data_IF_870033320452
#
_entry.id   IF_870033320452
#
_cell.length_a   1.000
_cell.length_b   1.000
_cell.length_c   1.000
_cell.angle_alpha   90.00
_cell.angle_beta   90.00
_cell.angle_gamma   90.00
#
_symmetry.space_group_name_H-M   'P 1'
#
loop_
_entity.id
_entity.type
_entity.pdbx_description
1 polymer ?
#
# COMPACT_ATOMS: atom_id res chain seq x y z
N UNK A 1 15.87 -21.89 30.65
CA UNK A 1 15.55 -21.65 29.57
C UNK A 1 13.99 -22.94 29.56
N UNK A 2 14.50 -24.02 29.14
CA UNK A 2 13.59 -25.38 29.17
C UNK A 2 12.29 -25.57 29.34
N UNK A 3 12.33 -25.10 30.49
CA UNK A 3 10.83 -25.02 31.76
C UNK A 3 10.08 -24.13 31.66
N UNK A 4 9.85 -22.90 30.76
CA UNK A 4 9.14 -21.79 30.73
C UNK A 4 8.95 -22.47 29.34
N UNK A 5 10.10 -22.47 27.97
CA UNK A 5 9.03 -23.13 26.69
C UNK A 5 8.34 -24.25 27.05
N UNK A 6 8.08 -25.24 28.17
CA UNK A 6 7.14 -26.32 28.24
C UNK A 6 5.85 -25.54 28.91
N UNK A 7 6.00 -24.85 29.72
CA UNK A 7 5.02 -23.87 30.50
C UNK A 7 3.93 -23.27 29.29
N UNK A 8 4.81 -22.83 28.53
CA UNK A 8 4.50 -22.13 27.25
C UNK A 8 3.84 -22.90 26.22
N UNK A 9 4.17 -24.25 25.88
CA UNK A 9 3.42 -25.15 25.25
C UNK A 9 2.26 -25.72 25.26
N UNK A 10 2.53 -25.98 26.51
CA UNK A 10 1.29 -26.06 27.73
C UNK A 10 0.01 -25.08 27.51
N UNK A 11 0.46 -23.79 27.88
CA UNK A 11 -0.66 -22.86 28.14
C UNK A 11 -0.41 -21.48 26.77
N UNK A 12 0.04 -22.69 25.39
CA UNK A 12 -0.52 -21.09 24.63
C UNK A 12 -1.18 -20.96 24.18
N UNK A 13 -2.60 -21.48 24.30
CA UNK A 13 -4.18 -20.99 24.04
C UNK A 13 -4.62 -19.92 25.17
N UNK A 14 -3.68 -20.35 25.89
CA UNK A 14 -4.70 -19.61 26.99
C UNK A 14 -3.98 -18.16 27.36
N UNK A 15 -2.61 -17.88 26.64
CA UNK A 15 -1.34 -16.94 26.55
C UNK A 15 -2.35 -16.43 25.53
N UNK A 16 -2.94 -16.88 24.22
CA UNK A 16 -3.39 -16.43 23.26
C UNK A 16 -4.76 -15.63 23.36
N UNK A 17 -5.40 -16.66 24.47
CA UNK A 17 -6.62 -15.67 24.70
C UNK A 17 -6.90 -14.44 25.49
N UNK A 18 -5.84 -14.96 26.60
CA UNK A 18 -5.94 -13.81 27.79
C UNK A 18 -5.33 -12.58 26.80
N UNK A 19 -4.14 -12.66 25.77
CA UNK A 19 -3.79 -11.67 25.50
C UNK A 19 -4.73 -10.87 24.30
N UNK A 20 -5.78 -11.56 23.32
CA UNK A 20 -6.38 -11.09 22.40
C UNK A 20 -7.19 -10.47 23.46
N UNK A 21 -7.74 -11.12 24.46
CA UNK A 21 -8.86 -10.30 25.54
C UNK A 21 -8.43 -8.98 26.06
N UNK A 22 -7.45 -9.07 26.84
CA UNK A 22 -6.95 -8.06 27.14
C UNK A 22 -6.24 -6.52 26.25
N UNK A 23 -5.98 -7.05 25.07
CA UNK A 23 -5.94 -6.05 24.14
C UNK A 23 -6.95 -5.30 23.45
N UNK A 24 -7.98 -6.27 23.09
CA UNK A 24 -9.13 -5.33 23.00
C UNK A 24 -9.91 -5.21 24.04
N UNK A 25 -9.06 -5.10 25.57
CA UNK A 25 -9.75 -3.76 26.49
C UNK A 25 -8.69 -2.66 26.65
N UNK A 26 -8.54 -2.45 25.71
CA UNK A 26 -7.62 -1.24 25.32
C UNK A 26 -5.90 -1.11 25.98
N UNK A 27 -5.31 -2.65 26.90
CA UNK A 27 -3.87 -2.76 26.68
C UNK A 27 -3.94 -2.27 25.69
N UNK A 28 -1.92 -2.23 25.80
CA UNK A 28 -0.95 -1.76 24.73
C UNK A 28 -0.27 -3.31 24.47
N UNK A 29 -1.05 -4.34 24.38
CA UNK A 29 -0.71 -5.42 23.47
C UNK A 29 -0.74 -5.71 22.07
N UNK A 30 0.00 -6.43 21.54
CA UNK A 30 0.17 -6.74 20.31
C UNK A 30 -0.60 -7.85 19.92
N UNK A 31 -1.89 -7.68 19.27
CA UNK A 31 -2.32 -9.14 19.47
C UNK A 31 -2.37 -9.41 17.79
N UNK A 32 -2.01 -8.72 17.04
CA UNK A 32 -1.35 -8.88 15.87
C UNK A 32 0.29 -10.08 15.89
N UNK A 33 1.04 -9.84 16.98
CA UNK A 33 2.26 -10.47 17.25
C UNK A 33 1.84 -11.82 17.56
N UNK A 34 1.04 -11.90 18.52
CA UNK A 34 0.33 -13.35 19.63
C UNK A 34 -0.26 -14.01 18.42
N UNK A 35 -1.08 -13.45 17.66
CA UNK A 35 -1.48 -14.54 16.53
C UNK A 35 -0.72 -14.99 15.49
N UNK A 36 0.29 -13.87 14.94
CA UNK A 36 1.13 -14.18 14.02
C UNK A 36 2.23 -15.53 14.63
N UNK A 37 2.67 -15.11 15.99
CA UNK A 37 3.82 -16.26 16.51
C UNK A 37 2.12 -17.36 17.31
N UNK A 38 1.80 -17.28 17.06
CA UNK A 38 0.45 -18.41 17.41
C UNK A 38 0.48 -18.96 15.95
N UNK A 39 -0.11 -18.63 14.76
CA UNK A 39 0.38 -19.21 13.52
C UNK A 39 2.21 -19.99 13.07
N UNK A 40 2.75 -19.09 13.72
CA UNK A 40 4.31 -19.80 13.80
C UNK A 40 4.21 -20.90 14.53
N UNK A 41 3.69 -21.30 15.95
CA UNK A 41 3.72 -22.75 16.46
C UNK A 41 2.78 -23.72 15.84
N UNK A 42 1.72 -23.24 15.32
CA UNK A 42 0.79 -24.26 14.13
C UNK A 42 1.81 -24.93 13.01
N UNK A 43 2.54 -23.63 12.56
CA UNK A 43 3.72 -24.43 11.69
C UNK A 43 4.90 -25.53 12.09
N UNK A 44 5.09 -25.53 13.19
CA UNK A 44 6.12 -26.02 14.12
C UNK A 44 5.18 -27.23 14.42
N UNK A 45 4.22 -27.50 14.56
CA UNK A 45 3.38 -28.37 14.80
C UNK A 45 2.84 -28.69 16.60
N UNK A 46 3.54 -27.49 16.86
CA UNK A 46 3.04 -27.27 18.41
C UNK A 46 1.53 -26.80 18.90
N UNK A 47 1.15 -26.32 18.20
CA UNK A 47 -0.35 -25.79 18.44
C UNK A 47 -1.08 -26.56 16.81
N UNK A 48 -2.62 -26.49 16.91
CA UNK A 48 -3.58 -27.26 16.23
C UNK A 48 -4.57 -26.18 15.62
N UNK A 49 -4.24 -25.93 14.32
CA UNK A 49 -4.73 -24.58 13.82
C UNK A 49 -5.96 -24.46 14.08
N UNK A 50 -6.91 -24.94 13.82
CA UNK A 50 -8.12 -25.43 13.96
C UNK A 50 -8.72 -24.31 15.45
N UNK A 51 -7.98 -25.48 16.96
CA UNK A 51 -8.12 -24.63 17.93
C UNK A 51 -7.26 -22.91 18.41
N UNK A 52 -6.39 -22.73 17.81
CA UNK A 52 -5.91 -21.95 17.90
C UNK A 52 -6.83 -20.24 16.83
N UNK A 53 -7.65 -20.76 15.60
CA UNK A 53 -8.39 -20.03 14.95
C UNK A 53 -9.81 -19.55 16.10
N UNK A 54 -10.37 -21.10 16.75
CA UNK A 54 -11.40 -20.92 17.60
C UNK A 54 -10.78 -20.03 18.79
N UNK A 55 -9.77 -20.40 19.38
CA UNK A 55 -9.35 -19.69 20.75
C UNK A 55 -9.49 -18.03 20.23
N UNK A 56 -9.07 -17.21 19.41
CA UNK A 56 -9.09 -16.24 19.01
C UNK A 56 -9.80 -15.57 18.58
N UNK A 57 -11.50 -16.16 18.10
CA UNK A 57 -12.34 -16.31 17.37
C UNK A 57 -13.07 -16.03 19.55
N UNK A 58 -13.24 -17.10 20.28
CA UNK A 58 -13.73 -16.83 21.43
C UNK A 58 -13.02 -16.02 22.31
N UNK A 59 -11.97 -15.59 22.10
CA UNK A 59 -11.29 -14.57 23.13
C UNK A 59 -11.61 -13.28 22.37
N UNK A 60 -11.66 -13.13 21.18
CA UNK A 60 -12.19 -11.58 20.43
C UNK A 60 -13.92 -11.19 20.22
N UNK A 61 -14.43 -12.28 20.53
CA UNK A 61 -15.99 -12.27 20.71
C UNK A 61 -16.05 -12.03 22.07
N UNK A 62 -15.42 -12.47 23.12
CA UNK A 62 -15.61 -11.82 24.28
C UNK A 62 -15.38 -10.93 24.98
N UNK A 63 -13.89 -10.19 24.49
CA UNK A 63 -13.44 -9.15 24.45
C UNK A 63 -14.18 -8.27 23.92
N UNK A 64 -14.62 -8.21 23.09
CA UNK A 64 -15.71 -6.98 22.38
C UNK A 64 -16.82 -6.84 22.78
N UNK A 65 -17.44 -8.22 23.20
CA UNK A 65 -18.89 -7.70 23.90
C UNK A 65 -18.90 -7.43 25.50
N UNK A 66 -17.62 -7.43 25.72
CA UNK A 66 -17.40 -6.89 27.11
C UNK A 66 -17.12 -5.49 27.03
N UNK A 67 -16.79 -5.12 25.92
CA UNK A 67 -16.27 -3.84 25.66
C UNK A 67 -17.77 -2.94 25.10
N UNK A 68 -18.21 -3.73 24.88
CA UNK A 68 -20.01 -3.49 24.07
C UNK A 68 -20.85 -3.14 25.40
N UNK A 69 -20.56 -3.98 26.73
CA UNK A 69 -21.58 -3.90 27.66
C UNK A 69 -21.45 -2.74 28.62
N UNK A 70 -19.78 -2.56 28.92
CA UNK A 70 -19.32 -1.66 29.41
C UNK A 70 -19.40 0.07 28.75
N UNK A 71 -19.41 -0.49 27.31
CA UNK A 71 -19.51 1.46 26.73
C UNK A 71 -21.51 1.79 26.96
N UNK A 72 -22.09 0.17 26.82
CA UNK A 72 -23.55 1.03 26.87
C UNK A 72 -23.67 0.85 28.21
N UNK A 73 -23.58 0.56 29.75
CA UNK A 73 -23.45 0.73 31.06
C UNK A 73 -23.03 2.20 31.25
N UNK A 74 -21.75 2.44 31.05
CA UNK A 74 -20.96 3.66 31.45
C UNK A 74 -21.29 5.02 30.32
N UNK A 75 -21.53 4.71 29.16
CA UNK A 75 -21.75 5.80 28.14
C UNK A 75 -22.40 7.28 27.87
N UNK A 76 -23.46 7.01 28.96
CA UNK A 76 -24.46 8.15 29.13
C UNK A 76 -24.16 9.01 29.79
N UNK A 77 -23.53 8.47 30.94
CA UNK A 77 -23.13 9.14 31.98
C UNK A 77 -21.68 9.89 31.96
N UNK A 78 -20.41 9.14 30.88
CA UNK A 78 -19.44 9.57 30.61
C UNK A 78 -19.30 10.80 29.14
N UNK A 79 -20.30 10.26 28.67
CA UNK A 79 -20.32 11.52 27.62
C UNK A 79 -21.24 12.84 27.87
N UNK A 80 -21.97 12.85 29.22
CA UNK A 80 -22.76 13.66 29.82
C UNK A 80 -21.63 14.91 30.60
N UNK A 81 -20.68 13.89 31.50
CA UNK A 81 -19.76 14.66 32.35
C UNK A 81 -18.40 14.95 31.36
N UNK A 82 -18.04 14.43 30.51
CA UNK A 82 -16.57 14.84 29.49
C UNK A 82 -17.19 15.15 28.52
N UNK A 83 -18.13 14.69 27.22
CA UNK A 83 -18.68 15.27 25.75
C UNK A 83 -18.23 16.31 25.83
N UNK A 84 -18.31 17.58 26.46
CA UNK A 84 -18.52 18.98 26.84
C UNK A 84 -16.44 19.17 26.11
N UNK A 85 -15.73 18.33 26.52
CA UNK A 85 -14.24 18.51 26.41
C UNK A 85 -13.41 17.54 24.78
N UNK A 86 -14.79 16.75 24.62
CA UNK A 86 -14.46 16.25 23.26
C UNK A 86 -15.51 16.20 21.99
N UNK A 87 -15.80 17.61 22.32
CA UNK A 87 -16.84 17.89 21.25
C UNK A 87 -17.67 17.09 20.62
N UNK A 88 -18.16 16.47 21.44
CA UNK A 88 -19.02 15.21 21.32
C UNK A 88 -20.62 16.07 22.23
N UNK A 89 -21.38 16.77 22.24
CA UNK A 89 -22.20 17.52 22.27
C UNK A 89 -23.55 16.81 22.21
N UNK A 90 -24.86 16.46 22.90
CA UNK A 90 -25.94 15.29 22.93
C UNK A 90 -26.25 15.38 21.39
N UNK A 91 -26.38 16.86 20.70
CA UNK A 91 -26.70 16.57 19.51
C UNK A 91 -26.09 15.91 18.66
N UNK A 92 -24.19 16.19 18.37
CA UNK A 92 -23.64 15.13 17.57
C UNK A 92 -23.86 13.95 17.81
N UNK A 93 -23.94 13.33 19.47
CA UNK A 93 -24.22 12.25 19.62
C UNK A 93 -25.30 11.41 18.57
N UNK A 94 -26.57 11.89 18.77
CA UNK A 94 -27.38 11.37 18.24
C UNK A 94 -27.26 11.40 16.61
N UNK A 95 -26.46 12.57 16.35
CA UNK A 95 -26.08 12.19 14.43
C UNK A 95 -25.27 11.31 14.32
N UNK A 96 -24.02 10.87 15.44
CA UNK A 96 -23.73 10.12 14.95
C UNK A 96 -23.97 8.69 15.33
N UNK A 97 -24.90 8.50 16.35
CA UNK A 97 -25.56 7.36 16.35
C UNK A 97 -27.08 6.68 15.24
N UNK A 98 -27.27 7.81 14.66
CA UNK A 98 -28.36 7.59 13.36
C UNK A 98 -27.19 6.97 12.47
N UNK A 99 -25.99 7.67 12.37
CA UNK A 99 -24.73 7.55 11.17
C UNK A 99 -24.30 5.99 10.90
N UNK A 100 -24.56 5.99 12.32
CA UNK A 100 -24.07 4.07 12.88
C UNK A 100 -25.13 3.53 12.83
N UNK A 101 -26.11 3.50 13.03
CA UNK A 101 -27.17 2.47 12.66
C UNK A 101 -27.64 2.50 11.08
N UNK A 102 -27.22 3.75 10.38
CA UNK A 102 -27.41 3.45 9.05
C UNK A 102 -26.44 2.63 7.82
N UNK A 103 -25.07 2.70 8.62
CA UNK A 103 -23.81 2.53 7.49
C UNK A 103 -22.55 1.64 8.45
N UNK A 104 -22.89 1.77 9.95
CA UNK A 104 -21.74 1.53 10.75
C UNK A 104 -22.00 -0.37 10.74
N UNK A 105 -22.99 -1.01 10.13
CA UNK A 105 -22.61 -2.62 10.24
C UNK A 105 -21.55 -2.95 9.15
N UNK A 106 -21.75 -2.58 7.95
CA UNK A 106 -20.71 -2.89 7.46
C UNK A 106 -18.91 -2.38 7.16
N UNK A 107 -19.32 -1.37 8.05
CA UNK A 107 -17.51 -0.23 8.26
C UNK A 107 -16.90 -1.27 9.68
N UNK A 108 -17.84 -1.77 10.61
CA UNK A 108 -17.27 -2.67 11.52
C UNK A 108 -16.13 -3.91 11.55
N UNK A 109 -16.60 -4.42 10.13
CA UNK A 109 -16.12 -5.32 10.09
C UNK A 109 -14.05 -4.93 9.70
N UNK A 110 -14.56 -3.79 8.44
CA UNK A 110 -13.28 -3.50 8.19
C UNK A 110 -12.45 -2.34 9.32
N UNK A 111 -13.30 -1.96 10.16
CA UNK A 111 -12.67 -1.56 11.52
C UNK A 111 -11.53 -2.19 12.25
N UNK A 112 -11.93 -3.26 12.02
CA UNK A 112 -10.52 -5.14 12.96
C UNK A 112 -9.40 -4.68 12.13
N UNK A 113 -9.32 -4.45 11.10
CA UNK A 113 -7.74 -3.96 10.37
C UNK A 113 -7.31 -2.86 10.84
N UNK A 114 -7.65 -1.55 11.11
CA UNK A 114 -7.45 -0.35 11.50
C UNK A 114 -6.75 -0.34 12.85
N UNK A 115 -5.33 -0.56 13.14
CA UNK A 115 -5.09 -0.71 14.47
C UNK A 115 -5.38 0.91 14.92
N UNK A 116 -5.51 0.64 16.16
CA UNK A 116 -6.43 1.59 17.54
C UNK A 116 -7.79 1.99 17.12
N UNK A 117 -8.45 1.91 16.16
CA UNK A 117 -9.71 1.64 16.28
C UNK A 117 -10.70 0.88 16.37
N UNK A 118 -9.67 -0.53 16.23
CA UNK A 118 -10.57 -1.36 16.88
C UNK A 118 -11.03 -1.20 18.23
N UNK A 119 -9.72 -1.02 19.28
CA UNK A 119 -10.51 -1.26 20.23
C UNK A 119 -11.75 -0.46 20.94
N UNK A 120 -11.50 1.17 20.30
CA UNK A 120 -13.08 1.46 20.87
C UNK A 120 -14.21 1.57 20.06
N UNK A 121 -14.65 0.28 19.16
CA UNK A 121 -15.46 0.07 18.51
C UNK A 121 -16.72 -0.48 19.34
N UNK A 122 -16.04 -1.50 20.15
CA UNK A 122 -16.80 -2.11 21.07
C UNK A 122 -17.81 -0.96 22.14
N UNK A 123 -16.93 -0.23 22.55
CA UNK A 123 -17.12 0.54 23.56
C UNK A 123 -18.04 1.88 22.67
N UNK A 124 -17.83 2.62 21.17
CA UNK A 124 -18.89 3.44 20.92
C UNK A 124 -19.90 2.61 20.12
N UNK A 125 -19.72 1.69 19.87
CA UNK A 125 -21.19 0.65 19.67
C UNK A 125 -22.43 0.76 21.10
N UNK A 126 -21.24 0.54 21.62
CA UNK A 126 -22.31 0.05 23.15
C UNK A 126 -22.55 1.57 23.51
N UNK A 127 -22.14 2.81 23.80
CA UNK A 127 -22.35 4.01 24.12
C UNK A 127 -23.02 4.62 23.08
N UNK A 128 -23.46 4.12 21.87
CA UNK A 128 -24.52 4.48 20.30
C UNK A 128 -25.87 4.06 21.18
N UNK A 129 -25.67 2.91 22.09
CA UNK A 129 -26.93 2.03 22.10
C UNK A 129 -27.97 1.37 21.13
N UNK A 130 -26.37 1.09 20.08
CA UNK A 130 -27.08 0.29 18.99
C UNK A 130 -27.36 -1.50 19.00
N UNK A 131 -28.63 -1.83 19.11
CA UNK A 131 -29.14 -2.86 19.16
C UNK A 131 -27.68 -4.29 18.86
N UNK A 132 -27.72 -4.86 19.74
CA UNK A 132 -26.66 -5.86 19.75
C UNK A 132 -26.81 -6.93 19.04
N UNK A 133 -27.94 -7.48 18.61
CA UNK A 133 -27.52 -8.03 17.42
C UNK A 133 -27.16 -7.95 15.75
N UNK A 134 -27.86 -6.39 15.77
CA UNK A 134 -26.81 -5.49 14.05
C UNK A 134 -25.13 -5.07 14.77
N UNK A 135 -24.46 -5.15 16.22
CA UNK A 135 -23.40 -4.97 16.19
C UNK A 135 -22.89 -6.40 16.12
N UNK A 136 -23.15 -7.29 16.65
CA UNK A 136 -22.62 -8.88 17.06
C UNK A 136 -21.94 -9.33 16.23
N UNK A 137 -22.97 -9.77 14.76
CA UNK A 137 -22.53 -10.52 13.42
C UNK A 137 -21.47 -9.51 13.08
N UNK A 138 -21.48 -8.37 12.41
CA UNK A 138 -20.29 -7.90 11.63
C UNK A 138 -19.01 -7.53 13.19
N UNK A 139 -19.00 -7.42 14.55
CA UNK A 139 -18.05 -7.44 14.90
C UNK A 139 -17.39 -8.92 15.05
N UNK A 140 -18.11 -9.82 15.46
CA UNK A 140 -17.69 -11.15 15.11
C UNK A 140 -17.10 -11.83 14.02
N UNK A 141 -17.64 -11.46 12.80
CA UNK A 141 -16.59 -11.57 11.13
C UNK A 141 -15.36 -11.35 11.26
N UNK A 142 -15.94 -9.87 11.69
CA UNK A 142 -14.21 -8.62 11.48
C UNK A 142 -13.65 -9.26 12.69
N UNK A 143 -13.55 -9.80 13.61
CA UNK A 143 -12.91 -10.25 14.76
C UNK A 143 -12.13 -11.65 14.13
N UNK A 144 -13.16 -12.59 13.87
CA UNK A 144 -12.97 -13.84 13.15
C UNK A 144 -11.90 -14.03 11.23
N UNK A 145 -12.43 -13.29 10.88
CA UNK A 145 -11.22 -12.51 9.61
C UNK A 145 -10.27 -11.72 10.07
N UNK A 146 -9.68 -11.03 10.92
CA UNK A 146 -8.71 -10.82 11.26
C UNK A 146 -7.76 -11.74 12.17
N UNK A 147 -8.80 -12.18 12.92
CA UNK A 147 -7.90 -13.80 13.66
C UNK A 147 -7.23 -14.47 12.67
N UNK A 148 -8.02 -15.24 11.44
CA UNK A 148 -7.91 -15.65 10.57
C UNK A 148 -6.59 -15.42 9.61
N UNK A 149 -6.58 -14.11 9.17
CA UNK A 149 -5.58 -13.37 8.25
C UNK A 149 -4.28 -13.57 8.91
N UNK A 150 -4.05 -13.41 10.65
CA UNK A 150 -2.44 -13.15 11.29
C UNK A 150 -2.31 -14.47 11.61
N UNK A 151 -3.28 -15.73 11.65
CA UNK A 151 -2.41 -16.98 12.35
C UNK A 151 -2.35 -17.34 10.91
N UNK A 152 -3.08 -17.27 9.67
CA UNK A 152 -2.32 -18.13 8.67
C UNK A 152 -1.03 -17.26 7.73
N UNK A 153 -1.07 -16.34 8.41
CA UNK A 153 -0.29 -15.47 7.89
C UNK A 153 1.50 -15.82 8.65
N UNK A 154 1.05 -15.97 9.73
CA UNK A 154 2.38 -16.66 10.97
C UNK A 154 2.58 -17.86 10.70
N UNK A 155 1.41 -18.99 10.01
CA UNK A 155 1.83 -20.50 9.92
C UNK A 155 2.43 -20.28 8.12
N UNK A 156 2.12 -19.49 7.48
CA UNK A 156 2.83 -19.68 6.17
C UNK A 156 4.41 -18.94 6.22
N UNK A 157 4.52 -17.97 7.13
CA UNK A 157 5.88 -17.41 7.30
C UNK A 157 6.61 -17.88 7.48
N UNK A 158 6.16 -19.01 8.85
CA UNK A 158 6.86 -20.33 9.10
C UNK A 158 8.42 -19.89 9.92
N UNK A 159 9.25 -21.08 8.70
CA UNK A 159 10.89 -20.83 8.69
C UNK A 159 11.16 -19.24 8.35
N UNK A 160 10.68 -18.15 8.30
CA UNK A 160 11.10 -16.87 8.38
C UNK A 160 10.51 -15.77 9.24
N UNK A 161 9.85 -16.36 10.22
CA UNK A 161 9.30 -15.66 11.17
C UNK A 161 10.44 -14.49 11.70
N UNK A 162 11.56 -15.11 12.31
CA UNK A 162 12.64 -13.86 12.74
C UNK A 162 12.86 -12.64 12.16
N UNK A 163 13.11 -13.28 10.26
CA UNK A 163 13.65 -12.14 9.76
C UNK A 163 12.07 -11.32 9.47
N UNK A 164 11.28 -11.56 9.38
CA UNK A 164 9.66 -10.47 9.37
C UNK A 164 9.68 -10.08 10.56
N UNK A 165 10.04 -10.82 11.59
CA UNK A 165 10.20 -9.78 13.24
C UNK A 165 11.09 -8.51 13.03
N UNK A 166 12.05 -8.70 12.55
CA UNK A 166 13.11 -7.74 12.57
C UNK A 166 12.68 -6.61 11.76
N UNK A 167 12.22 -7.04 10.34
CA UNK A 167 11.89 -5.72 9.25
C UNK A 167 10.21 -5.03 10.13
N UNK A 168 9.24 -6.11 10.75
CA UNK A 168 8.23 -5.39 11.37
C UNK A 168 8.45 -4.41 12.16
N UNK A 169 9.34 -4.89 13.52
CA UNK A 169 9.63 -3.97 14.03
C UNK A 169 10.35 -2.35 13.81
N UNK A 170 11.34 -2.50 12.57
CA UNK A 170 11.75 -1.47 12.48
C UNK A 170 10.56 -0.15 11.62
N UNK A 171 9.43 -1.00 10.95
CA UNK A 171 8.28 -0.28 10.24
C UNK A 171 7.19 0.37 11.50
N UNK A 172 7.05 -0.58 12.88
CA UNK A 172 6.24 -0.53 13.95
C UNK A 172 7.13 0.87 14.69
N UNK A 173 8.56 0.69 15.09
CA UNK A 173 9.49 2.27 15.63
C UNK A 173 8.95 2.96 14.55
N UNK A 174 8.99 3.22 12.84
CA UNK A 174 8.42 4.56 12.29
C UNK A 174 7.10 5.10 12.54
N UNK A 175 6.08 3.94 12.68
CA UNK A 175 4.84 4.42 12.69
C UNK A 175 4.42 4.63 14.00
N UNK A 176 5.26 4.35 15.10
CA UNK A 176 5.09 4.79 16.46
C UNK A 176 5.62 6.20 16.47
N UNK A 177 6.46 6.59 15.75
CA UNK A 177 7.21 7.82 15.84
C UNK A 177 6.09 9.08 14.99
N UNK A 178 5.71 8.13 13.67
CA UNK A 178 4.95 9.15 12.88
C UNK A 178 3.64 9.37 13.46
N UNK A 179 2.94 8.51 14.34
CA UNK A 179 2.00 8.66 14.88
C UNK A 179 1.88 9.56 16.18
N UNK A 180 2.91 9.53 16.98
CA UNK A 180 3.67 10.58 18.01
C UNK A 180 3.43 11.74 17.03
N UNK A 181 4.11 11.82 16.14
CA UNK A 181 4.77 13.38 15.06
C UNK A 181 2.99 13.83 14.71
N UNK A 182 2.02 12.93 14.67
CA UNK A 182 1.00 13.53 14.11
C UNK A 182 -0.36 13.92 15.43
N UNK A 183 0.05 13.27 16.95
CA UNK A 183 -0.20 13.40 17.63
C UNK A 183 -0.20 14.78 18.27
N UNK A 184 1.60 15.19 18.49
CA UNK A 184 2.02 16.34 18.76
C UNK A 184 1.73 17.30 17.75
N UNK A 185 1.69 16.97 16.46
CA UNK A 185 0.94 18.26 15.36
C UNK A 185 -0.62 18.84 15.55
N UNK A 186 -1.24 17.42 15.80
CA UNK A 186 -2.42 17.87 16.04
C UNK A 186 -2.71 18.84 17.51
N UNK A 187 -1.49 18.19 18.69
CA UNK A 187 -1.91 18.84 19.35
C UNK A 187 -1.14 20.29 19.43
N UNK A 188 -0.05 20.68 18.63
CA UNK A 188 0.10 22.22 18.12
C UNK A 188 -0.70 22.55 17.39
N UNK A 189 -1.56 22.22 16.48
CA UNK A 189 -2.58 22.43 15.34
C UNK A 189 -3.94 22.68 16.56
N UNK A 190 -3.94 21.94 17.87
CA UNK A 190 -5.03 22.30 19.17
C UNK A 190 -4.81 23.91 19.49
N UNK A 191 -3.50 23.65 20.02
CA UNK A 191 -3.03 25.06 20.92
C UNK A 191 -2.89 26.18 20.30
N UNK A 192 -2.54 26.13 18.73
CA UNK A 192 -2.74 27.33 17.71
C UNK A 192 -3.39 27.29 16.67
N UNK A 193 -5.01 26.88 17.12
CA UNK A 193 -5.83 26.77 16.15
C UNK A 193 -6.35 28.48 15.73
N UNK A 194 -6.39 29.31 16.27
CA UNK A 194 -6.89 30.36 15.89
C UNK A 194 -5.48 30.95 14.53
N UNK A 195 -4.31 31.09 14.73
CA UNK A 195 -3.26 31.71 14.37
C UNK A 195 -3.08 30.58 12.81
N UNK A 196 -3.36 29.39 13.02
CA UNK A 196 -3.09 28.06 12.06
C UNK A 196 -4.31 28.11 11.51
N UNK A 197 -5.68 28.29 11.46
CA UNK A 197 -6.83 28.87 10.99
C UNK A 197 -6.39 29.87 10.22
N UNK A 198 -6.14 30.83 10.16
CA UNK A 198 -6.41 32.13 9.80
C UNK A 198 -5.34 32.05 8.57
N UNK A 199 -4.24 31.18 8.93
CA UNK A 199 -3.04 31.51 8.04
C UNK A 199 -3.76 30.09 7.01
N UNK A 200 -4.44 29.02 7.48
CA UNK A 200 -4.66 28.21 6.39
C UNK A 200 -6.09 29.04 5.50
N UNK A 201 -6.63 29.37 6.16
CA UNK A 201 -7.66 30.63 5.19
C UNK A 201 -6.93 31.46 4.09
N UNK A 202 -5.79 31.83 4.24
CA UNK A 202 -5.15 32.80 3.90
C UNK A 202 -4.35 32.11 3.02
N UNK A 203 -3.67 30.90 3.04
CA UNK A 203 -3.36 30.01 2.19
C UNK A 203 -4.06 29.25 1.03
N UNK A 204 -4.87 29.21 1.68
CA UNK A 204 -5.80 28.70 0.60
C UNK A 204 -6.69 29.63 -0.23
N UNK A 205 -6.74 30.79 0.35
CA UNK A 205 -7.59 32.00 -0.18
C UNK A 205 -5.88 32.62 -1.46
N UNK A 206 -4.86 32.86 -0.74
CA UNK A 206 -3.78 32.74 -1.93
C UNK A 206 -3.47 32.04 -2.93
N UNK A 207 -3.60 30.43 -2.64
CA UNK A 207 -3.40 29.40 -3.28
C UNK A 207 -4.42 29.37 -4.31
N UNK A 208 -5.70 29.86 -4.26
CA UNK A 208 -7.05 29.52 -4.83
C UNK A 208 -6.95 30.75 -5.58
N UNK A 209 -6.09 32.00 -5.40
CA UNK A 209 -5.78 32.89 -6.45
C UNK A 209 -5.06 33.01 -7.46
N UNK A 210 -3.72 32.30 -6.52
CA UNK A 210 -2.61 31.57 -7.76
C UNK A 210 -3.04 30.87 -8.50
N UNK A 211 -3.79 29.38 -7.98
CA UNK A 211 -4.44 28.41 -9.11
C UNK A 211 -5.72 28.98 -10.10
N UNK A 212 -6.15 30.09 -9.86
CA UNK A 212 -7.12 30.34 -10.69
C UNK A 212 -6.62 30.96 -11.78
N UNK A 213 -4.99 31.57 -11.52
CA UNK A 213 -4.27 31.80 -12.60
C UNK A 213 -3.63 31.44 -13.35
N UNK A 214 -3.55 29.94 -12.61
CA UNK A 214 -2.68 28.87 -13.23
C UNK A 214 -3.58 28.30 -14.22
N UNK A 215 -3.00 27.75 -15.37
CA UNK A 215 -3.95 27.07 -16.92
C UNK A 215 -4.16 25.79 -16.15
N UNK A 216 -5.06 24.89 -16.75
CA UNK A 216 -5.16 22.92 -16.61
C UNK A 216 -4.04 22.27 -16.89
N UNK A 217 -2.94 23.41 -17.84
CA UNK A 217 -1.81 22.58 -18.09
C UNK A 217 -0.95 22.69 -17.06
N UNK A 218 -0.12 23.83 -17.14
CA UNK A 218 0.27 24.29 -15.95
C UNK A 218 0.52 23.28 -14.47
N UNK A 219 -0.83 23.04 -14.30
CA UNK A 219 -1.32 22.15 -13.06
C UNK A 219 -0.79 20.95 -13.50
N UNK A 220 -0.98 20.23 -14.78
CA UNK A 220 -0.59 18.98 -15.51
C UNK A 220 0.78 19.18 -15.03
N UNK A 221 1.81 19.88 -15.37
CA UNK A 221 3.06 20.01 -15.73
C UNK A 221 4.18 19.77 -14.16
N UNK A 222 3.38 21.06 -13.37
CA UNK A 222 3.59 20.67 -12.10
C UNK A 222 3.58 19.12 -11.44
N UNK A 223 2.22 18.15 -11.81
CA UNK A 223 1.84 17.46 -11.33
C UNK A 223 3.40 16.02 -11.86
N UNK A 224 3.06 16.59 -13.10
CA UNK A 224 3.86 15.56 -14.02
C UNK A 224 5.70 15.46 -13.32
N UNK A 225 6.27 16.74 -12.81
CA UNK A 225 7.52 17.22 -12.25
C UNK A 225 7.85 16.73 -10.75
N UNK A 226 6.46 16.55 -10.17
CA UNK A 226 6.60 15.96 -8.65
C UNK A 226 6.48 14.70 -8.80
N UNK A 227 6.14 13.98 -9.75
CA UNK A 227 6.64 12.51 -10.24
C UNK A 227 7.31 12.37 -10.12
N UNK A 228 7.95 12.53 -11.86
CA UNK A 228 9.87 12.81 -11.76
C UNK A 228 10.61 12.89 -10.69
N UNK A 229 10.29 13.84 -10.27
CA UNK A 229 10.88 13.63 -8.67
C UNK A 229 10.95 13.09 -7.86
N UNK A 230 9.76 12.19 -7.69
CA UNK A 230 9.38 11.05 -6.80
C UNK A 230 10.18 9.89 -7.62
N UNK A 231 9.59 9.87 -8.63
CA UNK A 231 10.47 8.34 -9.85
C UNK A 231 12.18 8.56 -9.31
N UNK A 232 12.64 9.41 -9.77
CA UNK A 232 14.16 9.79 -9.17
C UNK A 232 14.41 9.54 -7.83
N UNK A 233 14.50 9.79 -7.15
CA UNK A 233 14.50 9.53 -5.45
C UNK A 233 14.41 8.59 -5.36
N UNK A 234 13.25 7.77 -6.03
CA UNK A 234 13.06 6.07 -5.98
C UNK A 234 14.39 4.92 -6.49
N UNK A 235 14.33 5.68 -7.82
CA UNK A 235 15.88 5.25 -8.88
C UNK A 235 17.22 4.95 -7.72
N UNK A 236 16.82 6.35 -7.40
CA UNK A 236 18.06 6.43 -6.33
C UNK A 236 18.79 5.67 -5.47
N UNK A 237 17.50 5.71 -4.35
CA UNK A 237 17.05 4.75 -3.37
C UNK A 237 17.44 3.20 -3.82
N UNK A 238 16.79 2.89 -5.12
CA UNK A 238 17.39 1.46 -5.63
C UNK A 238 18.73 1.12 -5.97
N UNK A 239 19.23 2.44 -6.73
CA UNK A 239 20.46 2.21 -7.07
C UNK A 239 21.89 2.08 -5.39
N UNK A 240 21.30 2.83 -4.56
CA UNK A 240 21.78 2.55 -3.33
C UNK A 240 21.68 1.23 -2.77
N UNK A 241 20.23 0.17 -3.06
CA UNK A 241 19.86 -0.18 -1.94
C UNK A 241 20.48 -2.20 -2.64
N UNK A 242 21.02 -1.85 -4.32
CA UNK A 242 21.55 -2.52 -5.23
C UNK A 242 22.85 -2.63 -4.84
N UNK A 243 23.71 -1.37 -4.80
CA UNK A 243 25.06 -1.32 -4.70
C UNK A 243 25.44 -2.12 -3.16
N UNK A 244 24.48 -1.47 -2.04
CA UNK A 244 24.43 -2.01 -1.16
C UNK A 244 24.56 -3.40 -0.44
N UNK A 245 23.40 -4.05 -2.04
CA UNK A 245 23.27 -5.48 -1.19
C UNK A 245 21.79 -5.60 -0.23
N UNK A 246 21.00 -4.57 -0.04
CA UNK A 246 19.96 -4.31 0.36
C UNK A 246 18.78 -5.24 0.25
N UNK A 247 19.06 -5.84 -1.15
CA UNK A 247 17.81 -6.42 -2.01
C UNK A 247 17.54 -7.83 -1.50
N UNK A 248 18.03 -8.30 -0.62
CA UNK A 248 18.47 -10.01 -0.47
C UNK A 248 17.08 -10.11 0.15
N UNK A 249 16.90 -9.76 1.48
CA UNK A 249 15.77 -9.92 1.67
C UNK A 249 14.61 -9.39 1.15
N UNK A 250 14.57 -8.56 0.74
CA UNK A 250 12.70 -8.29 -0.16
C UNK A 250 12.75 -9.31 -1.55
N UNK A 251 13.85 -9.37 -1.95
CA UNK A 251 13.96 -10.55 -3.06
C UNK A 251 13.24 -12.27 -2.84
N UNK A 252 14.19 -12.38 -1.50
CA UNK A 252 13.96 -13.78 -0.75
C UNK A 252 11.96 -13.70 -0.63
N UNK A 253 11.85 -12.59 -0.31
CA UNK A 253 9.97 -12.65 0.71
C UNK A 253 9.17 -12.51 -0.61
N UNK A 254 9.37 -11.78 -1.48
CA UNK A 254 8.58 -11.68 -2.92
C UNK A 254 8.78 -12.77 -3.20
N UNK A 255 9.66 -13.26 -3.49
CA UNK A 255 9.75 -14.57 -4.12
C UNK A 255 8.92 -15.64 -3.79
N UNK A 256 8.90 -15.60 -2.15
CA UNK A 256 8.55 -16.61 -1.76
C UNK A 256 6.80 -16.26 -2.04
N UNK A 257 6.44 -15.04 -1.75
CA UNK A 257 4.96 -14.82 -1.31
C UNK A 257 4.33 -15.06 -2.74
N UNK A 258 5.17 -14.92 -3.93
CA UNK A 258 4.64 -15.11 -5.19
C UNK A 258 4.63 -16.20 -5.43
N UNK A 259 5.68 -17.04 -5.09
CA UNK A 259 5.68 -18.72 -5.57
C UNK A 259 4.34 -19.32 -4.22
N UNK A 260 3.91 -19.32 -3.30
CA UNK A 260 3.11 -19.89 -2.33
C UNK A 260 1.79 -19.55 -2.43
N UNK A 261 1.59 -17.84 -2.14
CA UNK A 261 0.40 -17.34 -2.13
C UNK A 261 -0.39 -16.72 -3.55
N UNK A 262 0.63 -16.25 -4.31
CA UNK A 262 -0.12 -15.27 -5.16
C UNK A 262 -0.56 -16.00 -6.33
N UNK A 263 0.74 -17.00 -7.37
CA UNK A 263 0.62 -17.13 -8.14
C UNK A 263 -0.23 -18.58 -8.77
N UNK A 264 -0.86 -18.47 -9.50
CA UNK A 264 -1.70 -19.32 -10.05
C UNK A 264 -1.39 -19.94 -11.47
N UNK A 265 -1.61 -21.23 -11.91
CA UNK A 265 -1.28 -21.74 -13.15
C UNK A 265 -1.80 -21.00 -14.53
N UNK A 266 -3.41 -20.77 -14.23
CA UNK A 266 -3.62 -19.83 -15.52
C UNK A 266 -2.82 -18.54 -15.65
N UNK A 267 -1.99 -17.80 -14.51
CA UNK A 267 -1.62 -16.31 -14.91
C UNK A 267 -0.33 -16.83 -15.88
N UNK A 268 0.39 -17.90 -16.06
CA UNK A 268 0.94 -18.20 -17.42
C UNK A 268 0.50 -17.57 -18.90
N UNK A 269 -0.84 -17.50 -18.65
CA UNK A 269 -1.41 -17.09 -19.92
C UNK A 269 -0.56 -15.24 -20.65
N UNK A 270 -0.34 -14.74 -19.21
CA UNK A 270 0.16 -13.14 -19.02
C UNK A 270 1.69 -13.17 -19.74
N UNK A 271 2.17 -14.03 -20.19
CA UNK A 271 3.52 -14.03 -20.97
C UNK A 271 3.12 -13.85 -22.45
N UNK A 272 1.54 -13.94 -23.45
CA UNK A 272 1.26 -13.81 -24.37
C UNK A 272 0.85 -12.02 -24.40
N UNK A 273 1.23 -10.83 -23.42
CA UNK A 273 1.57 -9.90 -23.29
C UNK A 273 2.70 -9.11 -23.36
N UNK A 274 3.55 -10.20 -23.68
CA UNK A 274 5.47 -9.63 -23.43
C UNK A 274 5.56 -9.96 -24.81
N UNK A 275 5.03 -10.92 -25.87
CA UNK A 275 5.17 -11.43 -26.68
C UNK A 275 5.50 -9.66 -28.34
N UNK A 276 6.64 -10.51 -29.07
CA UNK A 276 7.04 -9.14 -29.69
C UNK A 276 5.33 -8.77 -30.78
N UNK A 277 4.50 -9.65 -31.32
CA UNK A 277 3.32 -10.17 -31.59
C UNK A 277 2.41 -8.72 -30.54
N UNK A 278 1.75 -9.02 -29.74
CA UNK A 278 0.88 -8.04 -28.55
C UNK A 278 1.82 -6.68 -28.46
N UNK A 279 3.13 -6.64 -28.44
CA UNK A 279 3.87 -5.51 -28.22
C UNK A 279 3.72 -4.34 -29.86
N UNK A 280 4.02 -5.19 -31.09
CA UNK A 280 3.26 -4.62 -31.95
C UNK A 280 2.03 -4.38 -32.01
N UNK A 281 0.91 -5.10 -31.44
CA UNK A 281 -0.10 -4.87 -31.46
C UNK A 281 -0.76 -3.51 -30.96
N UNK A 282 -0.13 -3.16 -29.77
CA UNK A 282 -0.42 -1.91 -28.75
C UNK A 282 -0.15 -0.68 -29.20
N UNK A 283 1.11 -0.91 -30.12
CA UNK A 283 1.61 0.33 -30.68
C UNK A 283 0.71 0.39 -31.93
N UNK A 284 0.78 -0.66 -32.67
CA UNK A 284 -0.12 -0.05 -34.09
C UNK A 284 -1.49 0.54 -33.80
N UNK A 285 -2.06 -0.21 -32.44
CA UNK A 285 -3.79 0.73 -31.86
C UNK A 285 -3.43 1.78 -31.34
N UNK A 286 -2.17 2.28 -30.99
CA UNK A 286 -1.88 3.98 -30.70
C UNK A 286 -1.28 4.71 -31.95
N UNK A 287 -0.74 4.36 -32.86
CA UNK A 287 -0.44 5.22 -34.01
C UNK A 287 -2.24 5.09 -34.71
N UNK A 288 -2.57 4.15 -34.65
CA UNK A 288 -3.96 4.58 -35.55
C UNK A 288 -4.53 5.25 -34.56
N UNK A 289 -5.11 5.66 -33.41
CA UNK A 289 -5.65 6.12 -32.24
C UNK A 289 -4.76 7.67 -33.19
N UNK A 290 -4.07 7.79 -32.68
CA UNK A 290 -3.27 9.12 -33.12
C UNK A 290 -3.68 9.72 -34.74
N UNK A 291 -3.69 8.60 -35.58
CA UNK A 291 -4.08 9.04 -36.98
C UNK A 291 -5.30 9.31 -36.87
N UNK A 292 -6.47 9.06 -36.06
CA UNK A 292 -7.60 9.38 -36.00
C UNK A 292 -8.18 10.59 -35.11
N UNK A 293 -7.36 10.99 -34.47
CA UNK A 293 -8.14 12.01 -33.47
C UNK A 293 -6.93 13.25 -32.84
N UNK A 294 -5.39 13.30 -33.46
CA UNK A 294 -4.74 13.82 -33.16
C UNK A 294 -4.63 15.43 -33.99
N UNK A 295 -4.50 16.16 -32.68
CA UNK A 295 -4.51 17.49 -32.73
C UNK A 295 -2.80 18.24 -33.50
N UNK A 296 -1.97 17.57 -32.72
CA UNK A 296 -0.39 17.74 -33.22
C UNK A 296 0.30 16.41 -33.34
N UNK A 297 -0.35 15.73 -34.28
CA UNK A 297 -0.07 14.10 -34.36
C UNK A 297 1.64 13.89 -34.63
N UNK A 298 2.24 14.90 -35.08
CA UNK A 298 3.69 15.12 -35.29
C UNK A 298 4.91 14.92 -33.55
N UNK A 299 4.21 15.70 -32.81
CA UNK A 299 4.40 15.53 -31.70
C UNK A 299 4.07 14.49 -30.48
N UNK A 300 2.73 13.82 -30.88
CA UNK A 300 2.80 12.61 -30.59
C UNK A 300 3.53 11.22 -31.09
N UNK A 301 3.63 11.67 -32.06
CA UNK A 301 4.44 10.44 -33.20
C UNK A 301 5.88 10.78 -32.43
N UNK A 302 6.42 11.72 -32.49
CA UNK A 302 7.44 11.59 -32.08
C UNK A 302 7.98 11.47 -30.54
N UNK A 303 6.92 11.74 -29.45
CA UNK A 303 6.95 11.16 -28.22
C UNK A 303 7.09 9.63 -28.27
N UNK A 304 5.85 9.30 -29.12
CA UNK A 304 6.14 7.22 -29.25
C UNK A 304 7.61 6.60 -29.56
N UNK A 305 7.79 7.40 -30.96
CA UNK A 305 9.03 7.06 -31.10
C UNK A 305 10.13 7.11 -30.59
N UNK A 306 10.55 8.30 -29.99
CA UNK A 306 11.57 8.69 -28.83
C UNK A 306 11.24 7.95 -27.63
N UNK A 307 10.53 7.80 -27.02
CA UNK A 307 9.81 6.82 -25.93
C UNK A 307 10.82 5.59 -25.71
N UNK A 308 10.31 5.61 -27.10
CA UNK A 308 10.56 3.31 -27.74
C UNK A 308 11.83 3.13 -27.66
N UNK A 309 12.25 4.18 -29.11
CA UNK A 309 13.42 3.80 -29.63
C UNK A 309 14.68 3.87 -28.35
N UNK A 310 14.64 4.88 -27.90
CA UNK A 310 15.22 5.80 -26.42
C UNK A 310 15.64 4.85 -25.34
N UNK A 311 14.52 3.59 -25.14
CA UNK A 311 14.52 3.03 -23.89
C UNK A 311 15.83 1.87 -24.39
N UNK A 312 16.57 1.36 -25.04
CA UNK A 312 17.18 0.76 -25.21
C UNK A 312 19.16 1.62 -24.83
N UNK A 313 19.08 2.75 -25.53
CA UNK A 313 20.40 3.32 -25.04
C UNK A 313 20.10 4.27 -23.90
N UNK A 314 18.68 4.68 -23.17
CA UNK A 314 18.88 4.83 -22.05
C UNK A 314 19.32 4.17 -20.67
N UNK A 315 18.56 2.55 -21.38
CA UNK A 315 19.33 1.26 -20.05
C UNK A 315 20.52 1.28 -19.97
N UNK A 316 21.44 1.13 -21.70
CA UNK A 316 22.66 1.28 -21.92
C UNK A 316 23.56 1.92 -21.08
N UNK A 317 23.12 3.19 -20.78
CA UNK A 317 23.92 4.53 -20.16
C UNK A 317 23.79 4.16 -18.92
N UNK A 318 22.58 3.99 -18.17
CA UNK A 318 22.60 3.71 -17.01
C UNK A 318 23.21 2.00 -16.35
N UNK A 319 23.60 1.28 -17.36
CA UNK A 319 24.24 0.38 -16.99
C UNK A 319 25.96 0.72 -16.96
N UNK A 320 26.40 1.69 -18.00
CA UNK A 320 27.34 2.20 -18.02
C UNK A 320 27.84 3.07 -16.73
N UNK A 321 27.05 3.69 -16.01
CA UNK A 321 27.19 4.16 -14.76
C UNK A 321 26.61 3.21 -13.79
N UNK A 322 26.46 1.83 -13.41
CA UNK A 322 26.88 1.72 -12.51
C UNK A 322 28.20 0.78 -12.42
N UNK A 323 28.80 0.47 -14.04
CA UNK A 323 30.01 -0.03 -13.85
C UNK A 323 31.02 1.06 -13.71
N UNK A 324 30.69 2.27 -13.61
CA UNK A 324 31.47 3.19 -13.44
C UNK A 324 31.73 2.87 -12.51
N UNK A 325 30.42 3.48 -11.52
CA UNK A 325 30.41 3.48 -9.79
C UNK A 325 31.23 2.13 -9.29
N UNK A 326 31.16 0.70 -10.18
CA UNK A 326 32.18 -0.46 -9.25
C UNK A 326 33.51 -0.53 -9.70
N UNK A 327 33.54 0.37 -10.55
CA UNK A 327 34.55 0.66 -10.85
C UNK A 327 36.18 1.25 -9.47
N UNK A 328 35.27 2.69 -9.24
CA UNK A 328 35.72 3.00 -7.79
C UNK A 328 35.34 2.41 -6.34
N UNK A 329 34.94 1.05 -6.85
CA UNK A 329 34.98 0.71 -5.14
C UNK A 329 34.21 0.17 -4.71
N UNK A 330 32.87 0.41 -5.20
CA UNK A 330 31.28 -0.23 -4.50
C UNK A 330 31.57 -1.89 -5.23
N UNK A 331 32.15 -2.49 -3.77
CA UNK A 331 31.79 -3.59 -3.90
C UNK A 331 31.36 -4.40 -3.17
N UNK A 332 29.98 -4.39 -3.72
CA UNK A 332 28.99 -5.23 -3.10
C UNK A 332 29.19 -6.58 -3.44
N UNK A 333 28.74 -7.82 -2.57
CA UNK A 333 28.57 -9.30 -3.58
C UNK A 333 27.47 -8.84 -4.14
N UNK A 334 27.34 -8.07 -5.72
CA UNK A 334 25.75 -8.49 -6.29
C UNK A 334 25.34 -9.86 -6.92
N UNK A 335 24.33 -9.58 -6.41
CA UNK A 335 23.73 -11.33 -6.79
C UNK A 335 22.65 -11.25 -8.11
N UNK A 336 22.63 -10.14 -9.07
CA UNK A 336 22.05 -9.82 -10.39
C UNK A 336 23.09 -9.01 -10.78
N UNK A 337 23.35 -9.56 -11.87
CA UNK A 337 23.63 -8.96 -13.52
C UNK A 337 22.85 -8.78 -14.11
N UNK A 338 21.44 -8.76 -13.88
CA UNK A 338 20.21 -8.26 -14.68
C UNK A 338 19.66 -6.62 -14.12
N UNK A 339 20.29 -6.10 -12.97
CA UNK A 339 19.57 -4.83 -12.46
C UNK A 339 20.10 -3.85 -12.98
N UNK A 340 19.47 -2.94 -13.77
CA UNK A 340 17.91 -2.73 -13.65
C UNK A 340 17.30 -3.82 -14.90
N UNK A 341 16.46 -5.05 -14.99
CA UNK A 341 15.80 -5.39 -16.09
C UNK A 341 15.37 -4.79 -17.55
N UNK A 342 16.36 -4.72 -18.55
CA UNK A 342 16.08 -4.41 -19.57
C UNK A 342 14.75 -4.92 -20.01
N UNK A 343 14.51 -5.74 -20.25
CA UNK A 343 12.49 -6.46 -20.35
C UNK A 343 11.59 -5.58 -19.70
N UNK A 344 11.66 -5.62 -18.38
CA UNK A 344 10.81 -5.29 -17.39
C UNK A 344 11.15 -3.55 -17.72
N UNK A 345 12.01 -2.87 -18.18
CA UNK A 345 11.89 -1.75 -18.31
C UNK A 345 11.81 -0.58 -19.95
N UNK A 346 11.76 -2.06 -20.75
CA UNK A 346 11.40 -2.02 -22.12
C UNK A 346 9.60 -2.04 -21.44
N UNK A 347 9.09 -3.02 -20.86
CA UNK A 347 7.69 -3.27 -20.90
C UNK A 347 6.70 -2.09 -20.50
N UNK A 348 7.57 -1.54 -19.57
CA UNK A 348 6.97 -0.31 -18.78
C UNK A 348 7.04 1.09 -19.82
N UNK A 349 8.13 0.85 -20.72
CA UNK A 349 8.08 1.77 -21.58
C UNK A 349 7.11 2.21 -22.38
N UNK A 350 6.88 1.18 -23.46
CA UNK A 350 5.65 0.63 -24.30
C UNK A 350 4.76 0.64 -23.72
N UNK A 351 4.50 0.45 -22.51
CA UNK A 351 2.88 0.50 -21.89
C UNK A 351 2.49 1.57 -21.47
N UNK A 352 3.47 2.00 -20.51
CA UNK A 352 3.56 3.81 -20.27
C UNK A 352 3.09 4.64 -20.98
N UNK A 353 3.85 4.28 -22.30
CA UNK A 353 3.79 5.25 -23.18
C UNK A 353 2.59 5.53 -24.17
N UNK A 354 1.99 4.12 -24.63
CA UNK A 354 0.70 3.80 -25.49
C UNK A 354 -0.35 4.16 -24.48
N UNK A 355 -0.22 3.35 -23.42
CA UNK A 355 -1.49 4.27 -22.55
C UNK A 355 -1.83 5.88 -22.44
N UNK A 356 -0.90 6.29 -22.08
CA UNK A 356 -0.75 7.72 -21.73
C UNK A 356 -1.69 8.21 -23.07
N UNK A 357 -1.01 7.82 -24.29
CA UNK A 357 -1.37 8.41 -25.40
C UNK A 357 -2.67 8.01 -25.85
N UNK A 358 -3.19 7.03 -25.35
CA UNK A 358 -4.57 6.39 -25.84
C UNK A 358 -5.80 7.09 -24.93
N UNK A 359 -5.29 7.72 -23.68
CA UNK A 359 -5.99 8.35 -22.76
C UNK A 359 -6.24 9.34 -23.40
N UNK A 360 -5.40 10.00 -23.58
CA UNK A 360 -4.76 11.06 -23.63
C UNK A 360 -6.30 12.19 -24.66
N UNK A 361 -6.57 10.97 -25.80
CA UNK A 361 -7.77 12.25 -26.79
C UNK A 361 -8.97 11.73 -26.13
N UNK A 362 -9.38 10.70 -24.79
CA UNK A 362 -10.46 10.15 -24.81
C UNK A 362 -11.20 11.50 -23.72
N UNK A 363 -12.01 11.60 -24.14
CA UNK A 363 -13.67 12.74 -23.54
C UNK A 363 -14.53 12.04 -22.63
N UNK A 364 -14.11 10.49 -22.51
CA UNK A 364 -14.91 9.75 -20.80
C UNK A 364 -13.75 9.99 -20.19
N UNK A 365 -14.16 10.40 -19.00
CA UNK A 365 -13.33 11.00 -18.00
C UNK A 365 -12.98 9.42 -17.42
N UNK A 366 -14.20 8.70 -17.43
CA UNK A 366 -13.80 6.82 -17.08
C UNK A 366 -13.06 6.37 -17.45
N UNK A 367 -12.61 6.36 -18.66
CA UNK A 367 -11.70 5.83 -19.09
C UNK A 367 -10.73 6.72 -18.62
N UNK A 368 -10.20 7.92 -18.24
CA UNK A 368 -8.97 8.36 -18.05
C UNK A 368 -8.25 7.67 -16.77
N UNK A 369 -8.92 6.63 -16.35
CA UNK A 369 -9.13 6.37 -15.11
C UNK A 369 -8.63 4.70 -14.80
N UNK A 370 -9.91 3.90 -15.71
CA UNK A 370 -9.92 2.74 -16.11
C UNK A 370 -8.49 1.85 -16.94
N UNK A 371 -7.97 2.93 -17.87
CA UNK A 371 -7.08 2.41 -18.43
C UNK A 371 -5.69 2.26 -17.89
N UNK A 372 -5.23 3.56 -17.61
CA UNK A 372 -4.13 3.41 -16.55
C UNK A 372 -4.13 2.31 -15.53
N UNK A 373 -5.66 2.26 -14.94
CA UNK A 373 -5.50 1.08 -13.77
C UNK A 373 -5.51 -0.22 -14.42
N UNK A 374 -6.01 -0.45 -15.36
CA UNK A 374 -5.77 -1.78 -16.05
C UNK A 374 -4.63 -1.68 -15.94
N UNK A 375 -3.66 -0.95 -16.89
CA UNK A 375 -2.14 -1.43 -17.40
C UNK A 375 -1.52 -1.29 -16.14
N UNK A 376 -1.48 -0.87 -15.27
CA UNK A 376 -1.18 -1.12 -13.81
C UNK A 376 -1.20 -2.33 -12.92
N UNK A 377 -2.14 -3.18 -13.24
CA UNK A 377 -2.95 -4.53 -12.95
C UNK A 377 -1.90 -5.29 -13.88
N UNK A 378 -2.33 -5.10 -15.66
CA UNK A 378 -1.04 -5.62 -16.54
C UNK A 378 0.67 -6.06 -15.83
N UNK A 379 0.90 -4.96 -15.36
CA UNK A 379 2.37 -4.96 -15.20
C UNK A 379 2.60 -5.67 -13.80
N UNK A 380 1.73 -6.04 -12.92
CA UNK A 380 1.70 -6.52 -11.93
C UNK A 380 1.38 -7.71 -12.27
N UNK A 381 0.51 -8.42 -12.96
CA UNK A 381 0.58 -9.42 -13.59
C UNK A 381 1.58 -9.98 -14.23
N UNK A 382 2.05 -9.45 -14.98
CA UNK A 382 3.70 -9.63 -15.52
C UNK A 382 4.97 -9.86 -14.81
N UNK A 383 4.85 -9.32 -13.69
CA UNK A 383 5.62 -9.16 -12.66
C UNK A 383 5.69 -10.31 -11.55
N UNK A 384 4.39 -10.74 -11.42
CA UNK A 384 3.99 -12.33 -11.15
C UNK A 384 4.62 -13.09 -11.86
N UNK A 385 4.33 -13.09 -12.91
CA UNK A 385 4.23 -14.50 -13.50
C UNK A 385 6.15 -14.52 -13.83
N UNK A 386 6.82 -13.22 -14.34
CA UNK A 386 8.35 -13.36 -14.50
C UNK A 386 8.71 -14.20 -12.88
N UNK A 387 8.27 -13.34 -11.78
CA UNK A 387 9.25 -14.19 -10.54
C UNK A 387 8.64 -15.35 -10.67
N UNK A 388 7.39 -15.83 -11.01
CA UNK A 388 6.55 -17.11 -10.66
C UNK A 388 7.89 -18.88 -11.81
N UNK A 389 7.49 -18.01 -13.05
CA UNK A 389 8.77 -18.42 -13.94
C UNK A 389 9.46 -18.58 -14.75
N UNK A 390 10.02 -17.63 -14.03
CA UNK A 390 11.62 -17.10 -14.71
C UNK A 390 12.51 -16.93 -13.36
N UNK A 391 13.80 -17.18 -13.74
CA UNK A 391 14.61 -17.07 -13.10
C UNK A 391 15.50 -15.28 -12.44
N UNK A 392 14.19 -14.71 -12.62
CA UNK A 392 14.39 -13.27 -12.64
C UNK A 392 14.25 -12.72 -11.30
N UNK A 393 14.65 -11.98 -10.40
CA UNK A 393 14.46 -11.50 -9.42
C UNK A 393 13.56 -10.21 -9.56
N UNK A 394 12.79 -10.49 -8.31
CA UNK A 394 12.07 -8.88 -7.92
C UNK A 394 12.30 -8.08 -8.32
N UNK A 395 13.62 -7.65 -7.40
CA UNK A 395 14.18 -6.37 -7.39
C UNK A 395 14.83 -5.88 -8.67
N UNK A 396 15.06 -7.03 -10.01
CA UNK A 396 15.94 -6.46 -11.47
C UNK A 396 14.13 -5.84 -11.88
N UNK A 397 13.18 -6.36 -12.35
CA UNK A 397 11.70 -6.24 -12.70
C UNK A 397 11.85 -4.81 -11.97
N UNK A 398 11.52 -5.12 -10.50
CA UNK A 398 11.09 -3.29 -9.99
C UNK A 398 11.88 -2.28 -10.56
N UNK A 399 13.44 -2.73 -10.86
CA UNK A 399 14.06 -1.69 -11.12
C UNK A 399 14.19 -1.14 -12.29
N UNK A 400 13.44 -2.10 -13.12
CA UNK A 400 13.64 -2.09 -15.03
C UNK A 400 12.31 -1.22 -14.82
N UNK A 401 11.05 -1.30 -14.31
CA UNK A 401 10.04 -0.60 -14.08
C UNK A 401 10.43 1.10 -13.38
N UNK A 402 10.91 1.37 -12.62
CA UNK A 402 11.05 2.64 -11.70
C UNK A 402 12.08 3.42 -12.75
N UNK A 403 13.07 2.31 -13.58
CA UNK A 403 14.05 3.39 -14.15
C UNK A 403 13.61 3.64 -15.67
N UNK A 404 12.60 2.61 -16.21
CA UNK A 404 11.71 3.25 -17.51
C UNK A 404 10.70 4.00 -16.93
N UNK A 405 9.98 3.72 -16.02
CA UNK A 405 8.97 5.19 -15.21
C UNK A 405 9.69 6.42 -15.22
N UNK A 406 10.95 6.79 -14.79
CA UNK A 406 11.74 8.02 -15.37
C UNK A 406 12.29 8.39 -16.39
N UNK A 407 12.59 7.65 -17.81
CA UNK A 407 12.31 7.64 -18.99
C UNK A 407 11.09 8.49 -19.55
N UNK A 408 9.84 7.09 -18.85
CA UNK A 408 8.93 7.54 -19.74
C UNK A 408 8.53 9.33 -19.35
N UNK A 409 8.43 9.13 -17.74
CA UNK A 409 7.65 11.00 -17.43
C UNK A 409 8.71 12.02 -17.49
N UNK A 410 9.88 11.79 -17.76
CA UNK A 410 10.93 12.81 -18.79
C UNK A 410 10.22 13.09 -19.73
N UNK A 411 10.46 11.98 -20.67
CA UNK A 411 9.78 12.33 -21.89
C UNK A 411 8.14 13.30 -21.98
N UNK A 412 7.50 12.57 -21.33
CA UNK A 412 6.17 12.84 -21.12
C UNK A 412 6.49 14.42 -21.07
N UNK A 413 7.05 15.12 -19.67
CA UNK A 413 7.35 16.44 -19.22
C UNK A 413 7.77 17.28 -20.37
N UNK A 414 8.95 16.69 -21.27
CA UNK A 414 9.90 17.72 -22.30
C UNK A 414 8.76 17.49 -23.70
N UNK A 415 7.83 16.63 -23.86
CA UNK A 415 7.04 16.63 -25.04
C UNK A 415 5.85 17.41 -24.88
N UNK A 416 5.61 17.57 -23.23
CA UNK A 416 4.50 19.07 -22.68
C UNK A 416 4.76 20.30 -23.18
N UNK A 417 6.07 20.53 -22.58
CA UNK A 417 6.73 21.81 -22.16
C UNK A 417 6.94 22.09 -23.38
N UNK A 418 7.57 21.13 -24.44
CA UNK A 418 7.67 21.58 -26.05
C UNK A 418 6.48 22.12 -27.03
N UNK A 419 5.08 21.52 -26.64
CA UNK A 419 4.08 21.39 -26.86
C UNK A 419 3.35 22.67 -26.72
N UNK A 420 3.93 23.68 -25.40
CA UNK A 420 3.22 24.50 -25.10
C UNK A 420 4.03 25.84 -25.13
N UNK A 421 5.09 25.68 -26.03
CA UNK A 421 6.11 26.39 -26.78
C UNK A 421 5.38 26.90 -27.94
N UNK A 422 4.77 25.45 -28.47
CA UNK A 422 4.49 25.64 -30.72
C UNK A 422 2.76 25.83 -30.26
N UNK A 423 1.96 26.33 -29.23
CA UNK A 423 1.04 26.49 -28.98
C UNK A 423 0.99 27.79 -28.88
#
# INVERSE_FOLDING_TARGET
>A
MSYLITLFEQHSYLILFLGIFLELMALPISGEFLMSYAGYFVFQGKMNYILALFTVFVSGGVGITVTYWIGKAGGYKLIEKYGKYIHLGPERYKKTAAWFERSGSKLLVFAYFIPGIRHFTGYISGISKMPFRKFILPAYTGSFLWGFCFITLGKVLGPRWEVFHQAASKYIIIFIIGLAVLIVGYLAYRFYKVPIKNLFIDLIKWLTNRLKTIRKTEFFLIFLTLVLIGMVTLMLGMAQDYLYNEFTQFNEIAEYIVKSAVYMYWMKGFFVFQTPMAIASIIAITIIRIWRKGRNRVLEYLLLIVSILGARLFHESVMQIFSYFQSIGFVGKFHSANFPDINATIIIIIYGTCIFLLVRHTKNHYMSIIVPLFGLLLLIGLTIVNIASTDLLPSDILGGYVYGSVWIFFNFLLFEMLRLVLE
#
